data_IF_977036949333
#
_entry.id   IF_977036949333
#
_cell.length_a   1.000
_cell.length_b   1.000
_cell.length_c   1.000
_cell.angle_alpha   90.00
_cell.angle_beta   90.00
_cell.angle_gamma   90.00
#
_symmetry.space_group_name_H-M   'P 1'
#
loop_
_entity.id
_entity.type
_entity.pdbx_description
1 polymer ?
#
# COMPACT_ATOMS: atom_id res chain seq x y z
N UNK A 1 10.15 9.79 18.08
CA UNK A 1 9.44 8.97 17.49
C UNK A 1 9.72 8.08 16.25
N UNK A 2 10.31 7.06 16.10
CA UNK A 2 10.73 5.85 15.32
C UNK A 2 9.26 5.59 13.95
N UNK A 3 9.13 6.13 12.64
CA UNK A 3 8.41 5.92 11.88
C UNK A 3 8.73 4.45 11.61
N UNK A 4 8.12 3.51 11.99
CA UNK A 4 8.34 2.31 11.15
C UNK A 4 7.85 1.45 10.36
N UNK A 5 6.91 1.86 9.81
CA UNK A 5 6.29 2.03 8.50
C UNK A 5 7.06 1.31 7.04
N UNK A 6 6.77 0.19 6.78
CA UNK A 6 7.56 0.28 5.46
C UNK A 6 6.81 0.22 4.24
N UNK A 7 6.95 0.93 3.47
CA UNK A 7 6.19 1.42 2.13
C UNK A 7 7.00 0.09 0.82
N UNK A 8 5.87 -0.66 0.38
CA UNK A 8 6.42 -1.44 -0.96
C UNK A 8 5.74 -1.14 -1.91
N UNK A 9 6.53 -0.77 -3.39
CA UNK A 9 5.86 -0.76 -4.98
C UNK A 9 4.49 -1.95 -5.30
N UNK A 10 3.34 -1.44 -5.52
CA UNK A 10 2.44 -2.44 -6.13
C UNK A 10 2.81 -2.68 -7.75
N UNK A 11 1.95 -3.38 -7.76
CA UNK A 11 2.37 -4.18 -9.60
C UNK A 11 2.07 -2.34 -10.34
N UNK A 12 1.24 -1.92 -9.93
CA UNK A 12 0.69 -0.75 -11.12
C UNK A 12 2.32 0.21 -10.71
N UNK A 13 2.80 0.35 -9.22
CA UNK A 13 3.87 1.22 -9.19
C UNK A 13 5.27 0.52 -9.93
N UNK A 14 5.24 -0.67 -10.01
CA UNK A 14 6.39 -1.38 -10.90
C UNK A 14 6.34 -1.20 -12.09
N UNK A 15 5.14 -1.01 -13.22
CA UNK A 15 4.67 -1.13 -14.43
C UNK A 15 4.90 0.27 -14.80
N UNK A 16 4.67 1.22 -13.64
CA UNK A 16 4.87 3.00 -13.99
C UNK A 16 6.33 3.44 -14.09
N UNK A 17 6.78 2.64 -13.13
CA UNK A 17 8.77 2.86 -13.42
C UNK A 17 9.01 2.11 -14.95
N UNK A 18 8.55 1.37 -15.60
CA UNK A 18 8.72 0.75 -16.74
C UNK A 18 8.58 1.28 -17.71
N UNK A 19 7.13 1.53 -17.76
CA UNK A 19 6.48 2.44 -18.90
C UNK A 19 5.66 3.55 -18.84
N UNK A 20 6.27 4.26 -17.72
CA UNK A 20 5.27 5.53 -17.85
C UNK A 20 4.38 6.12 -17.83
N UNK A 21 3.34 5.37 -17.75
CA UNK A 21 2.03 5.18 -18.57
C UNK A 21 0.82 6.17 -17.81
N UNK A 22 0.96 6.54 -16.24
CA UNK A 22 0.30 7.33 -15.61
C UNK A 22 0.44 8.67 -15.87
N UNK A 23 2.00 9.36 -16.35
CA UNK A 23 2.41 10.60 -16.59
C UNK A 23 2.56 11.34 -15.47
N UNK A 24 3.20 10.34 -14.06
CA UNK A 24 3.26 11.23 -13.18
C UNK A 24 4.62 12.10 -12.99
N UNK A 25 4.32 12.79 -12.70
CA UNK A 25 5.80 13.95 -12.86
C UNK A 25 6.83 13.61 -12.48
N UNK A 26 8.14 13.87 -12.69
CA UNK A 26 9.21 13.56 -12.30
C UNK A 26 9.33 13.37 -10.86
N UNK A 27 9.00 14.09 -9.97
CA UNK A 27 9.24 14.11 -8.55
C UNK A 27 8.64 12.86 -8.35
N UNK A 28 6.98 12.67 -8.22
CA UNK A 28 6.47 11.68 -7.70
C UNK A 28 7.12 10.42 -8.19
N UNK A 29 7.88 10.16 -9.71
CA UNK A 29 8.18 9.11 -9.83
C UNK A 29 9.60 9.04 -9.15
N UNK A 30 10.63 9.70 -8.91
CA UNK A 30 11.94 9.90 -7.92
C UNK A 30 11.41 9.11 -6.83
N UNK A 31 9.91 9.79 -6.07
CA UNK A 31 9.70 8.77 -4.97
C UNK A 31 9.53 7.88 -4.66
N UNK A 32 8.99 7.23 -6.04
CA UNK A 32 8.02 5.87 -6.04
C UNK A 32 9.51 4.85 -6.49
N UNK A 33 10.60 5.57 -7.31
CA UNK A 33 12.35 4.79 -7.01
C UNK A 33 12.26 4.69 -5.86
N UNK A 34 12.64 5.23 -4.76
CA UNK A 34 13.23 5.45 -3.61
C UNK A 34 12.66 4.51 -2.96
N UNK A 35 11.33 3.90 -2.67
CA UNK A 35 10.40 3.11 -2.29
C UNK A 35 11.14 1.93 -2.14
N UNK A 36 11.49 0.87 -2.07
CA UNK A 36 12.03 -0.28 -1.95
C UNK A 36 11.70 -1.70 -1.32
N UNK A 37 10.73 -1.45 -0.12
CA UNK A 37 10.07 -2.88 0.11
C UNK A 37 10.22 -2.77 1.56
N UNK A 38 11.65 -2.46 2.17
CA UNK A 38 12.72 -2.77 3.05
C UNK A 38 13.06 -1.76 4.26
N UNK A 39 13.17 -0.67 3.44
CA UNK A 39 13.95 0.99 4.61
C UNK A 39 12.41 1.44 5.07
N UNK A 40 12.33 1.34 6.14
CA UNK A 40 11.28 1.82 7.17
C UNK A 40 10.92 3.78 6.52
N UNK A 41 9.89 3.98 7.06
CA UNK A 41 9.74 5.12 6.41
C UNK A 41 10.67 6.72 7.15
N UNK A 42 10.88 6.16 8.70
CA UNK A 42 11.87 7.07 9.49
C UNK A 42 13.27 7.14 8.84
N UNK A 43 13.50 6.35 8.20
CA UNK A 43 15.12 6.43 7.29
C UNK A 43 14.94 6.46 5.86
N UNK A 44 13.68 6.32 5.06
CA UNK A 44 13.41 7.08 3.85
C UNK A 44 12.87 8.63 4.12
N UNK A 45 12.59 8.90 4.66
CA UNK A 45 12.14 10.40 4.99
C UNK A 45 12.86 11.32 4.77
N UNK A 46 14.66 11.31 5.09
CA UNK A 46 15.14 12.47 4.95
C UNK A 46 15.55 12.11 3.44
N UNK A 47 15.70 11.04 2.67
CA UNK A 47 15.68 10.81 1.51
C UNK A 47 14.97 11.72 0.50
N UNK A 48 13.09 11.61 0.81
CA UNK A 48 11.80 11.55 0.17
C UNK A 48 12.24 13.42 0.31
N UNK A 49 12.94 14.09 1.31
CA UNK A 49 13.25 15.23 1.58
C UNK A 49 13.66 16.05 1.01
N UNK A 50 14.63 15.54 -0.07
CA UNK A 50 15.39 16.23 -0.96
C UNK A 50 14.90 16.75 -2.21
N UNK A 51 13.77 15.98 -1.99
CA UNK A 51 12.90 16.22 -3.38
C UNK A 51 11.28 16.64 -2.95
N UNK A 52 11.15 16.90 -2.07
CA UNK A 52 9.89 17.32 -1.55
C UNK A 52 9.15 16.82 -0.63
N UNK A 53 8.03 17.08 0.36
CA UNK A 53 7.17 17.00 1.29
C UNK A 53 7.25 15.53 1.70
N UNK A 54 7.60 14.93 2.12
CA UNK A 54 8.10 13.68 2.81
C UNK A 54 6.48 12.56 2.90
N UNK A 55 5.39 12.91 3.37
CA UNK A 55 4.91 12.52 3.84
C UNK A 55 4.01 12.60 2.91
N UNK A 56 4.06 13.96 1.87
CA UNK A 56 2.70 14.29 0.75
C UNK A 56 2.94 13.39 -0.20
N UNK A 57 3.95 13.26 -0.55
CA UNK A 57 5.19 12.37 -1.01
C UNK A 57 4.20 10.66 -1.66
N UNK A 58 4.79 10.33 -0.04
CA UNK A 58 3.93 8.95 -0.29
C UNK A 58 2.51 8.61 0.20
N UNK A 59 1.84 9.54 0.81
CA UNK A 59 0.02 9.68 0.37
C UNK A 59 -0.02 9.97 -1.06
N UNK A 60 0.01 10.57 -1.80
CA UNK A 60 0.14 10.70 -3.10
C UNK A 60 0.44 9.44 -4.15
N UNK A 61 1.61 8.61 -3.89
CA UNK A 61 2.28 7.81 -3.93
C UNK A 61 0.74 6.27 -3.78
N UNK A 62 0.44 6.39 -2.56
CA UNK A 62 -0.39 5.58 -1.88
C UNK A 62 -1.71 5.56 -2.71
N UNK A 63 -2.62 7.11 -2.58
CA UNK A 63 -3.58 7.22 -3.49
C UNK A 63 -3.96 6.85 -5.00
N UNK A 64 -2.56 7.45 -5.48
CA UNK A 64 -2.44 6.54 -6.89
C UNK A 64 -2.23 4.68 -7.34
N UNK A 65 -2.16 4.16 -5.70
CA UNK A 65 -2.39 3.00 -5.83
C UNK A 65 -0.66 2.46 -6.48
N UNK A 66 0.06 3.09 -6.19
CA UNK A 66 1.46 2.52 -6.46
C UNK A 66 2.36 2.14 -5.77
N UNK A 67 2.16 2.66 -4.08
CA UNK A 67 2.80 2.11 -3.54
C UNK A 67 1.61 1.54 -2.11
N UNK A 68 2.06 0.55 -1.47
CA UNK A 68 1.09 -0.26 -0.53
C UNK A 68 1.76 0.17 0.92
N UNK A 69 1.47 0.55 2.35
CA UNK A 69 2.17 0.11 3.81
C UNK A 69 2.01 -1.05 4.07
N UNK A 70 3.01 -1.87 4.57
CA UNK A 70 3.04 -2.76 5.41
C UNK A 70 1.81 -3.08 6.93
N UNK A 71 1.87 -1.88 7.29
CA UNK A 71 0.98 -1.58 8.11
C UNK A 71 -0.51 -1.10 7.54
N UNK A 72 -0.97 -1.05 6.62
CA UNK A 72 -1.90 -1.14 5.37
C UNK A 72 -2.31 -2.16 5.27
N UNK A 73 -2.67 -3.15 5.89
CA UNK A 73 -3.28 -4.26 5.18
C UNK A 73 -5.08 -3.55 5.59
N UNK A 74 -5.59 -3.76 4.22
CA UNK A 74 -6.87 -3.29 4.32
C UNK A 74 -7.60 -4.09 5.71
N UNK A 75 -8.63 -3.85 6.56
CA UNK A 75 -9.82 -4.42 7.43
C UNK A 75 -9.88 -5.64 6.69
N UNK A 76 -9.14 -6.99 7.14
CA UNK A 76 -9.73 -7.76 6.72
C UNK A 76 -10.92 -8.27 6.39
N UNK A 77 -11.50 -8.56 4.84
CA UNK A 77 -12.66 -8.79 4.49
C UNK A 77 -12.98 -9.82 5.68
N UNK A 78 -14.29 -9.56 7.02
CA UNK A 78 -14.39 -10.41 7.80
C UNK A 78 -15.28 -11.26 6.93
N UNK A 79 -14.57 -12.28 6.57
CA UNK A 79 -15.35 -13.67 6.18
C UNK A 79 -16.26 -13.66 6.91
N UNK A 80 -17.46 -13.73 6.82
CA UNK A 80 -18.88 -13.50 7.74
C UNK A 80 -18.75 -14.44 8.46
N UNK A 81 -18.66 -14.82 9.98
CA UNK A 81 -19.13 -15.52 11.01
C UNK A 81 -20.34 -16.09 10.48
N UNK A 82 -20.81 -17.30 9.30
CA UNK A 82 -22.00 -17.80 9.13
C UNK A 82 -21.40 -19.12 8.90
N UNK A 83 -20.91 -19.98 9.61
CA UNK A 83 -21.13 -21.29 9.69
C UNK A 83 -21.26 -21.85 10.96
N UNK A 84 -22.90 -21.49 10.98
CA UNK A 84 -23.89 -22.04 11.84
C UNK A 84 -25.22 -22.16 10.59
N UNK A 85 -25.53 -22.97 9.88
CA UNK A 85 -26.23 -22.88 9.07
C UNK A 85 -26.78 -24.89 9.96
N UNK A 86 -27.34 -25.15 11.16
CA UNK A 86 -27.67 -26.14 11.32
C UNK A 86 -28.60 -26.72 9.97
N UNK A 87 -28.04 -27.52 9.34
CA UNK A 87 -28.51 -28.23 8.42
C UNK A 87 -29.73 -29.10 8.44
N UNK A 88 -30.80 -28.54 7.73
CA UNK A 88 -31.94 -29.32 7.55
C UNK A 88 -32.14 -30.82 8.47
N UNK A 89 -32.61 -30.91 9.12
CA UNK A 89 -33.17 -32.14 9.99
C UNK A 89 -35.00 -32.24 9.50
N UNK A 90 -34.82 -32.95 8.12
CA UNK A 90 -36.20 -33.87 8.43
C UNK A 90 -36.48 -34.55 9.73
N UNK A 91 -37.14 -34.58 10.18
CA UNK A 91 -37.77 -35.42 11.71
C UNK A 91 -39.48 -34.92 11.26
N UNK A 92 -40.23 -35.55 10.21
CA UNK A 92 -41.48 -36.76 10.38
C UNK A 92 -42.20 -36.34 11.68
N UNK A 93 -43.16 -35.60 11.66
CA UNK A 93 -44.34 -36.80 11.86
C UNK A 93 -45.88 -35.51 11.63
#
# INVERSE_FOLDING_TARGET
>A
MFDVAIYRKTTLGRAEIAERRLGIGPRLRSALIMVDGRTPFGKLRPLLAQIGDPKQLISQLSDLGLVESDHDLPPMPVFGRGLDEPTTLMELR
#
